data_IF_677657187039
#
_entry.id   IF_677657187039
#
_cell.length_a   1.000
_cell.length_b   1.000
_cell.length_c   1.000
_cell.angle_alpha   90.00
_cell.angle_beta   90.00
_cell.angle_gamma   90.00
#
_symmetry.space_group_name_H-M   'P 1'
#
loop_
_entity.id
_entity.type
_entity.pdbx_description
1 polymer ?
#
# COMPACT_ATOMS: atom_id res chain seq x y z
N UNK A 1 -12.22 -3.20 15.51
CA UNK A 1 -10.91 -3.75 17.33
C UNK A 1 -10.39 -2.86 17.04
N UNK A 2 -9.17 -2.44 15.98
CA UNK A 2 -7.93 -1.63 15.93
C UNK A 2 -8.36 0.02 16.01
N UNK A 3 -9.39 0.49 15.51
CA UNK A 3 -9.66 2.25 15.93
C UNK A 3 -10.03 2.15 16.96
N UNK A 4 -9.66 1.20 18.51
CA UNK A 4 -10.64 2.15 19.71
C UNK A 4 -9.74 2.47 20.48
N UNK A 5 -9.25 3.72 20.89
CA UNK A 5 -8.30 4.39 21.52
C UNK A 5 -8.53 4.11 22.98
N UNK A 6 -9.23 2.74 23.42
CA UNK A 6 -8.90 2.28 24.91
C UNK A 6 -7.59 1.77 24.89
N UNK A 7 -7.13 1.16 23.52
CA UNK A 7 -5.89 0.34 23.67
C UNK A 7 -5.09 1.17 23.43
N UNK A 8 -4.55 2.88 23.69
CA UNK A 8 -4.22 3.63 24.12
C UNK A 8 -3.87 4.13 25.11
N UNK A 9 -4.81 3.87 26.33
CA UNK A 9 -5.15 4.02 27.42
C UNK A 9 -5.84 5.47 27.72
N UNK A 10 -6.69 5.36 26.48
CA UNK A 10 -8.11 6.49 26.28
C UNK A 10 -9.35 6.26 26.12
N UNK A 11 -9.68 7.22 26.52
CA UNK A 11 -11.53 6.86 26.85
C UNK A 11 -12.27 7.96 25.86
N UNK A 12 -13.11 7.96 25.40
CA UNK A 12 -14.30 8.60 24.67
C UNK A 12 -15.48 9.18 25.51
N UNK A 13 -15.48 10.65 25.85
CA UNK A 13 -16.67 10.57 26.32
C UNK A 13 -17.25 12.63 25.38
N UNK A 14 -18.14 12.34 25.48
CA UNK A 14 -19.04 13.34 24.84
C UNK A 14 -18.30 13.83 23.79
N UNK A 15 -17.63 12.89 22.86
CA UNK A 15 -16.99 13.66 21.45
C UNK A 15 -15.35 13.53 21.83
N UNK A 16 -15.28 13.94 22.99
CA UNK A 16 -13.51 14.33 23.15
C UNK A 16 -12.91 13.19 24.26
N UNK A 17 -11.75 12.75 23.79
CA UNK A 17 -10.64 12.32 24.13
C UNK A 17 -10.08 11.81 25.76
N UNK A 18 -10.50 11.29 26.59
CA UNK A 18 -9.43 11.48 28.02
C UNK A 18 -8.87 10.68 28.68
N UNK A 19 -7.77 10.87 29.45
CA UNK A 19 -6.85 9.68 29.58
C UNK A 19 -7.56 8.81 30.59
N UNK A 20 -7.63 7.56 29.99
CA UNK A 20 -8.27 6.64 31.21
C UNK A 20 -7.72 6.01 31.95
N UNK A 21 -8.63 5.28 33.71
CA UNK A 21 -7.69 4.92 34.39
C UNK A 21 -6.99 3.41 34.14
N UNK A 22 -6.64 3.21 33.10
CA UNK A 22 -6.49 1.42 32.68
C UNK A 22 -4.85 1.95 31.91
N UNK A 23 -3.66 1.02 32.38
CA UNK A 23 -2.65 0.82 31.54
C UNK A 23 -2.72 0.92 30.14
N UNK A 24 -2.61 1.65 29.39
CA UNK A 24 -1.53 0.94 27.80
C UNK A 24 -1.72 0.45 27.57
N UNK A 25 -2.27 -1.11 26.51
CA UNK A 25 -1.91 -2.22 26.33
C UNK A 25 -0.66 -2.21 25.07
N UNK A 26 -1.24 -0.66 24.58
CA UNK A 26 -0.40 -0.66 23.38
C UNK A 26 0.62 0.73 23.48
N UNK A 27 1.30 1.21 22.93
CA UNK A 27 1.90 2.42 22.83
C UNK A 27 1.12 3.82 22.26
N UNK A 28 1.17 4.85 22.32
CA UNK A 28 0.26 6.05 21.66
C UNK A 28 0.78 5.64 20.57
N UNK A 29 2.17 6.03 20.24
CA UNK A 29 3.19 5.91 19.23
C UNK A 29 2.58 4.73 18.41
N UNK A 30 2.60 3.35 18.51
CA UNK A 30 1.95 2.31 17.67
C UNK A 30 0.49 2.79 17.60
N UNK A 31 -0.33 2.98 18.38
CA UNK A 31 -1.60 3.30 17.98
C UNK A 31 -1.95 4.55 16.42
N UNK A 32 -1.21 5.42 16.72
CA UNK A 32 -1.66 6.37 15.96
C UNK A 32 -0.26 5.75 14.36
N UNK A 33 0.79 5.04 14.83
CA UNK A 33 1.14 4.44 13.69
C UNK A 33 -0.02 3.79 12.62
N UNK A 34 -0.93 3.11 13.35
CA UNK A 34 -2.14 2.30 12.95
C UNK A 34 -3.22 3.33 12.54
N UNK A 35 -3.12 4.16 13.27
CA UNK A 35 -4.70 5.07 12.79
C UNK A 35 -3.98 5.47 11.16
N UNK A 36 -2.83 5.97 11.50
CA UNK A 36 -2.64 6.55 10.35
C UNK A 36 -2.54 5.88 9.15
N UNK A 37 -2.12 4.24 8.93
CA UNK A 37 -2.31 3.11 8.46
C UNK A 37 -3.17 2.78 7.60
N UNK A 38 -4.69 2.71 8.18
CA UNK A 38 -5.86 2.54 8.43
C UNK A 38 -6.67 3.59 7.85
N UNK A 39 -6.24 5.28 8.01
CA UNK A 39 -6.38 6.26 7.21
C UNK A 39 -5.95 6.29 5.56
N UNK A 40 -4.82 5.52 5.43
CA UNK A 40 -4.43 5.70 3.97
C UNK A 40 -4.85 4.50 2.70
N UNK A 41 -5.53 3.36 3.68
CA UNK A 41 -5.92 1.93 3.90
C UNK A 41 -7.53 2.41 3.12
N UNK A 42 -8.02 3.66 4.32
CA UNK A 42 -9.29 3.07 3.64
C UNK A 42 -9.78 4.37 2.32
N UNK A 43 -9.36 4.93 2.15
CA UNK A 43 -9.46 5.35 0.71
C UNK A 43 -8.81 4.55 -0.55
N UNK A 44 -8.28 3.30 -0.10
CA UNK A 44 -8.15 2.63 -1.17
C UNK A 44 -9.00 1.14 -1.26
N UNK A 45 -9.79 0.54 -2.58
CA UNK A 45 -10.55 -0.32 -2.16
C UNK A 45 -9.33 -1.56 -2.02
N UNK A 46 -10.04 -2.49 -1.34
CA UNK A 46 -9.08 -3.94 -0.61
C UNK A 46 -9.08 -4.59 -2.08
N UNK A 47 -9.86 -4.19 -3.14
CA UNK A 47 -9.55 -4.87 -4.83
C UNK A 47 -8.95 -3.84 -5.40
N UNK A 48 -8.23 -2.97 -4.90
CA UNK A 48 -6.74 -2.67 -5.40
C UNK A 48 -6.15 -3.41 -5.24
N UNK A 49 -5.96 -4.53 -5.20
CA UNK A 49 -4.90 -5.29 -4.95
C UNK A 49 -3.55 -5.31 -6.18
N UNK A 50 -2.36 -5.45 -5.90
CA UNK A 50 -1.19 -5.59 -7.03
C UNK A 50 -1.33 -6.20 -7.96
N UNK A 51 -2.33 -7.22 -7.92
CA UNK A 51 -2.77 -8.22 -9.12
C UNK A 51 -3.97 -8.97 -8.63
N UNK A 52 -5.01 -7.77 -9.16
CA UNK A 52 -6.58 -8.40 -9.14
C UNK A 52 -7.06 -8.91 -10.39
N UNK A 53 -7.64 -10.27 -10.05
CA UNK A 53 -8.26 -10.86 -10.86
C UNK A 53 -8.81 -10.16 -12.05
N UNK A 54 -9.18 -9.09 -12.11
CA UNK A 54 -9.51 -8.23 -12.79
C UNK A 54 -9.44 -6.46 -12.85
N UNK A 55 -8.81 -6.08 -14.34
CA UNK A 55 -8.27 -5.25 -14.02
C UNK A 55 -9.58 -4.27 -14.65
N UNK A 56 -9.68 -3.04 -13.85
CA UNK A 56 -10.57 -1.80 -14.48
C UNK A 56 -9.69 -0.19 -14.54
N UNK A 57 -9.21 0.21 -15.48
CA UNK A 57 -8.16 1.15 -15.47
C UNK A 57 -8.69 2.15 -14.51
N UNK A 58 -9.68 3.11 -14.59
CA UNK A 58 -10.34 3.88 -13.92
C UNK A 58 -11.45 3.48 -12.36
N UNK A 59 -11.14 2.35 -12.09
CA UNK A 59 -11.55 1.89 -10.57
C UNK A 59 -10.91 2.45 -9.51
N UNK A 60 -11.89 3.24 -8.83
CA UNK A 60 -11.82 4.06 -7.51
C UNK A 60 -11.74 6.04 -8.21
N UNK A 61 -11.27 5.82 -9.74
CA UNK A 61 -11.08 7.52 -10.04
C UNK A 61 -12.34 8.17 -10.67
N UNK A 62 -13.06 6.93 -11.66
CA UNK A 62 -14.08 7.52 -11.92
C UNK A 62 -15.33 7.71 -11.74
N UNK A 63 -15.99 9.08 -11.31
CA UNK A 63 -16.95 9.45 -10.83
C UNK A 63 -18.39 9.55 -11.34
N UNK A 64 -19.81 9.29 -10.84
CA UNK A 64 -21.06 10.13 -11.08
C UNK A 64 -20.67 11.44 -11.34
N UNK A 65 -21.05 12.02 -12.50
CA UNK A 65 -21.32 13.75 -13.00
C UNK A 65 -22.67 13.83 -11.93
N UNK A 66 -23.76 13.42 -11.55
CA UNK A 66 -24.38 13.78 -11.02
C UNK A 66 -24.32 13.62 -9.37
N UNK A 67 -23.95 12.76 -8.80
CA UNK A 67 -24.05 12.47 -7.62
C UNK A 67 -22.52 12.52 -6.48
N UNK A 68 -21.38 12.67 -7.81
CA UNK A 68 -19.82 12.74 -6.99
C UNK A 68 -19.50 11.68 -6.50
N UNK A 69 -20.46 10.56 -6.49
CA UNK A 69 -19.95 8.92 -6.22
C UNK A 69 -19.15 7.94 -7.13
N UNK A 70 -18.28 7.20 -6.62
CA UNK A 70 -17.18 6.36 -7.75
C UNK A 70 -18.57 5.81 -8.01
N UNK A 71 -17.70 5.31 -9.29
CA UNK A 71 -19.11 4.30 -10.48
C UNK A 71 -18.10 2.99 -9.79
N UNK A 72 -18.74 1.81 -10.17
CA UNK A 72 -18.82 0.45 -9.78
C UNK A 72 -18.11 0.15 -10.89
N UNK A 73 -16.71 -0.78 -10.86
CA UNK A 73 -16.42 -1.50 -12.24
C UNK A 73 -17.07 -3.24 -12.03
N UNK A 74 -17.28 -3.63 -12.94
CA UNK A 74 -18.22 -4.72 -13.32
C UNK A 74 -17.84 -5.55 -14.20
N UNK A 75 -17.53 -7.05 -14.36
CA UNK A 75 -17.81 -7.81 -15.65
C UNK A 75 -19.06 -8.55 -15.83
N UNK A 76 -19.76 -8.52 -17.00
CA UNK A 76 -20.91 -8.97 -17.28
C UNK A 76 -20.54 -10.60 -17.32
N UNK A 77 -21.45 -11.56 -17.69
CA UNK A 77 -21.36 -12.77 -18.39
C UNK A 77 -20.78 -13.03 -19.60
N UNK A 78 -21.54 -12.08 -20.02
CA UNK A 78 -20.89 -11.87 -21.54
C UNK A 78 -19.31 -11.62 -21.32
N UNK A 79 -18.62 -11.05 -20.71
CA UNK A 79 -17.26 -10.71 -20.95
C UNK A 79 -17.38 -9.08 -20.55
N UNK A 80 -18.19 -8.62 -20.83
CA UNK A 80 -18.05 -7.07 -21.03
C UNK A 80 -18.34 -6.65 -20.13
N UNK A 81 -17.46 -5.54 -19.83
CA UNK A 81 -16.66 -4.41 -18.96
C UNK A 81 -17.66 -3.05 -18.70
N UNK A 82 -17.81 -2.46 -17.36
CA UNK A 82 -18.99 -1.79 -17.46
C UNK A 82 -18.31 -0.93 -15.83
N UNK A 83 -18.64 0.40 -16.36
CA UNK A 83 -18.84 0.98 -14.94
C UNK A 83 -19.97 1.61 -14.87
N UNK A 84 -20.84 1.85 -13.57
CA UNK A 84 -22.10 1.53 -13.37
C UNK A 84 -22.34 2.12 -12.28
N UNK A 85 -23.46 3.20 -11.79
CA UNK A 85 -24.02 4.24 -10.84
C UNK A 85 -24.53 2.93 -10.32
N UNK A 86 -24.74 3.72 -8.95
CA UNK A 86 -24.94 2.48 -8.04
C UNK A 86 -25.34 3.16 -6.96
N UNK A 87 -25.37 4.54 -6.44
CA UNK A 87 -25.54 5.17 -5.20
C UNK A 87 -26.59 5.27 -4.91
N UNK A 88 -27.51 4.65 -5.07
CA UNK A 88 -29.15 4.49 -4.21
C UNK A 88 -29.09 2.96 -3.70
N UNK A 89 -28.14 1.87 -4.81
CA UNK A 89 -28.21 1.01 -3.86
C UNK A 89 -26.99 0.36 -2.50
N UNK A 90 -26.19 1.33 -3.00
CA UNK A 90 -25.09 1.65 -1.91
C UNK A 90 -24.22 2.64 -1.29
N UNK A 91 -25.01 3.40 -1.17
CA UNK A 91 -24.93 4.70 -0.46
C UNK A 91 -26.42 5.25 -0.18
N UNK A 92 -27.51 4.64 -0.30
CA UNK A 92 -28.64 5.37 -0.18
C UNK A 92 -28.82 6.83 -0.68
N UNK A 93 -28.39 7.49 -1.51
CA UNK A 93 -28.13 8.71 -2.31
C UNK A 93 -29.19 8.45 -3.43
N UNK A 94 -30.17 9.45 -3.81
CA UNK A 94 -31.09 9.65 -4.73
C UNK A 94 -30.02 9.95 -5.84
N UNK A 95 -29.83 9.64 -7.24
CA UNK A 95 -29.06 10.39 -8.27
C UNK A 95 -30.14 10.14 -9.57
N UNK A 96 -29.99 11.24 -10.56
CA UNK A 96 -30.61 11.14 -12.12
C UNK A 96 -29.81 10.14 -12.65
N UNK A 97 -28.43 9.67 -12.31
CA UNK A 97 -27.86 8.58 -12.99
C UNK A 97 -27.98 7.47 -12.38
N UNK A 98 -28.84 6.89 -11.74
CA UNK A 98 -29.08 5.75 -11.12
C UNK A 98 -29.26 4.33 -11.87
N UNK A 99 -28.41 3.71 -11.97
CA UNK A 99 -28.50 2.24 -12.35
C UNK A 99 -28.29 2.48 -14.10
N UNK A 100 -27.44 3.53 -14.53
CA UNK A 100 -27.21 3.72 -15.95
C UNK A 100 -25.23 3.13 -15.38
N UNK A 101 -25.11 2.57 -16.75
CA UNK A 101 -23.93 2.35 -16.74
C UNK A 101 -22.64 2.38 -18.61
N UNK A 102 -21.69 2.93 -18.29
CA UNK A 102 -21.01 3.10 -19.65
C UNK A 102 -19.86 1.98 -20.08
N UNK A 103 -20.24 1.49 -20.97
CA UNK A 103 -18.64 0.30 -21.45
C UNK A 103 -17.18 0.94 -20.84
N UNK A 104 -16.31 0.12 -20.39
CA UNK A 104 -14.98 0.65 -19.72
C UNK A 104 -14.28 1.31 -21.03
N UNK A 105 -14.45 1.02 -22.12
CA UNK A 105 -13.38 1.28 -22.91
C UNK A 105 -13.60 2.79 -23.50
N UNK A 106 -14.86 3.12 -23.62
CA UNK A 106 -14.98 4.42 -23.80
C UNK A 106 -14.32 5.63 -22.85
N UNK A 107 -14.56 5.40 -21.23
CA UNK A 107 -14.10 6.40 -20.74
C UNK A 107 -12.45 6.09 -20.68
N UNK A 108 -11.96 5.11 -20.79
CA UNK A 108 -11.04 4.28 -20.65
C UNK A 108 -9.61 5.04 -21.94
N UNK A 109 -10.28 4.68 -23.09
CA UNK A 109 -10.11 5.80 -24.44
C UNK A 109 -9.36 7.07 -24.38
N UNK A 110 -10.72 7.74 -23.95
CA UNK A 110 -10.57 9.08 -23.90
C UNK A 110 -9.27 9.82 -22.68
N UNK A 111 -9.33 8.89 -21.56
CA UNK A 111 -8.30 8.86 -20.46
C UNK A 111 -6.94 8.68 -21.05
N UNK A 112 -6.93 7.60 -21.74
CA UNK A 112 -5.55 7.92 -22.68
C UNK A 112 -5.12 8.20 -23.45
N UNK A 113 -6.44 9.16 -24.30
CA UNK A 113 -5.45 10.09 -25.35
C UNK A 113 -5.27 11.23 -24.50
N UNK A 114 -5.83 11.42 -23.59
CA UNK A 114 -5.32 12.91 -22.15
C UNK A 114 -3.92 12.63 -21.88
N UNK A 115 -3.65 11.17 -21.45
CA UNK A 115 -2.63 11.07 -21.11
C UNK A 115 -1.06 10.82 -21.88
N UNK A 116 -1.48 10.51 -23.41
CA UNK A 116 -0.89 10.26 -24.19
C UNK A 116 -0.49 11.43 -25.29
N UNK A 117 -1.14 12.82 -24.60
CA UNK A 117 -0.82 13.97 -25.52
C UNK A 117 0.25 14.80 -23.99
N UNK A 118 0.15 14.29 -23.46
CA UNK A 118 1.21 14.61 -22.05
C UNK A 118 2.72 14.49 -22.73
N UNK A 119 3.34 15.50 -23.41
CA UNK A 119 5.15 15.75 -23.56
C UNK A 119 5.91 16.03 -22.14
N UNK A 120 6.52 14.91 -21.63
CA UNK A 120 7.31 15.50 -21.15
C UNK A 120 8.47 15.76 -21.53
N UNK A 121 9.36 17.00 -21.23
CA UNK A 121 10.84 17.43 -21.27
C UNK A 121 11.47 16.54 -21.74
N UNK A 122 12.99 16.72 -22.28
CA UNK A 122 13.64 15.76 -22.46
C UNK A 122 14.94 15.38 -21.67
N UNK A 123 14.69 17.05 -20.64
CA UNK A 123 15.38 16.86 -18.83
C UNK A 123 14.69 16.15 -18.32
N UNK A 124 13.21 16.20 -18.18
CA UNK A 124 13.16 14.86 -17.60
C UNK A 124 13.32 13.42 -17.84
N UNK A 125 13.70 13.30 -18.55
CA UNK A 125 13.85 11.82 -19.24
C UNK A 125 15.56 11.19 -17.95
N UNK A 126 16.40 12.49 -17.82
CA UNK A 126 17.48 12.12 -17.32
C UNK A 126 17.37 11.94 -15.94
N UNK A 127 16.22 12.90 -15.58
CA UNK A 127 16.07 12.68 -14.18
C UNK A 127 15.24 11.68 -13.53
N UNK A 128 14.12 11.12 -14.59
CA UNK A 128 13.61 10.29 -14.29
C UNK A 128 14.62 8.50 -14.48
N UNK A 129 15.35 8.78 -15.47
CA UNK A 129 16.59 7.52 -15.09
C UNK A 129 17.59 7.64 -14.28
N UNK A 130 17.99 8.80 -13.72
CA UNK A 130 18.48 8.53 -12.45
C UNK A 130 18.17 8.48 -11.23
N UNK A 131 16.56 8.83 -10.99
CA UNK A 131 15.99 8.42 -10.23
C UNK A 131 15.70 6.32 -9.89
N UNK A 132 15.62 5.86 -11.17
CA UNK A 132 15.07 5.01 -11.29
C UNK A 132 16.62 3.98 -11.00
N UNK A 133 17.60 4.59 -11.70
CA UNK A 133 18.99 3.86 -10.94
C UNK A 133 19.44 4.15 -9.38
N UNK A 134 18.97 4.89 -8.86
CA UNK A 134 19.15 5.09 -7.68
C UNK A 134 18.78 4.45 -6.63
N UNK A 135 17.01 3.97 -7.37
CA UNK A 135 15.79 3.14 -6.40
C UNK A 135 16.52 1.62 -6.61
N UNK A 136 17.06 1.20 -7.82
CA UNK A 136 17.43 0.09 -7.99
C UNK A 136 19.05 0.02 -7.06
N UNK A 137 19.55 0.66 -7.60
CA UNK A 137 20.83 1.30 -6.01
C UNK A 137 20.85 0.47 -4.65
N UNK A 138 19.88 1.42 -4.29
CA UNK A 138 18.94 1.05 -2.70
C UNK A 138 18.03 -0.38 -2.69
N UNK A 139 17.43 -0.62 -3.57
CA UNK A 139 17.09 -1.98 -3.72
C UNK A 139 18.46 -3.24 -3.69
N UNK A 140 19.00 -3.08 -4.25
CA UNK A 140 20.39 -4.12 -4.31
C UNK A 140 21.04 -3.88 -2.99
N UNK A 141 21.64 -3.06 -2.43
CA UNK A 141 22.15 -2.66 -1.28
C UNK A 141 21.56 -3.09 -0.04
N UNK A 142 19.72 -2.85 -0.36
CA UNK A 142 19.06 -3.53 0.89
C UNK A 142 19.00 -5.34 0.50
N UNK A 143 18.85 -5.92 -0.32
CA UNK A 143 18.98 -7.12 -0.48
C UNK A 143 20.28 -7.99 -0.25
N UNK A 144 21.61 -7.13 -0.47
CA UNK A 144 22.82 -7.59 0.13
C UNK A 144 22.78 -7.60 1.42
N UNK A 145 22.56 -6.87 2.08
CA UNK A 145 22.38 -6.37 3.81
C UNK A 145 21.33 -7.33 4.07
N UNK A 146 20.21 -7.80 3.59
CA UNK A 146 19.54 -9.06 3.98
C UNK A 146 20.24 -10.35 4.14
N UNK A 147 21.02 -10.48 3.36
CA UNK A 147 21.37 -11.94 2.66
C UNK A 147 22.47 -11.94 3.61
N UNK A 148 23.46 -11.20 4.50
CA UNK A 148 24.73 -10.79 5.04
C UNK A 148 23.63 -11.03 6.75
N UNK A 149 22.89 -10.20 7.02
CA UNK A 149 21.88 -10.80 8.36
C UNK A 149 21.81 -11.93 8.09
N UNK A 150 21.35 -13.19 7.49
CA UNK A 150 20.63 -14.57 7.34
C UNK A 150 21.73 -14.85 7.78
N UNK A 151 23.16 -14.44 6.83
CA UNK A 151 24.42 -15.36 7.07
C UNK A 151 25.01 -15.57 8.59
N UNK A 152 24.96 -14.25 9.48
CA UNK A 152 25.21 -13.79 10.50
C UNK A 152 24.40 -14.67 11.04
N UNK A 153 23.42 -14.79 11.35
CA UNK A 153 21.97 -15.74 12.26
C UNK A 153 22.41 -17.16 11.66
N UNK A 154 22.67 -17.43 10.70
CA UNK A 154 22.69 -19.43 10.28
C UNK A 154 24.23 -19.40 10.95
N UNK A 155 24.97 -18.33 10.69
CA UNK A 155 26.55 -18.62 11.33
C UNK A 155 26.67 -18.66 12.85
N UNK A 156 25.68 -17.90 13.66
CA UNK A 156 25.25 -18.35 14.86
C UNK A 156 24.70 -19.35 15.40
N UNK A 157 23.92 -20.00 14.43
CA UNK A 157 23.12 -21.70 15.28
C UNK A 157 24.01 -22.31 14.92
N UNK A 158 24.88 -22.39 13.58
CA UNK A 158 26.13 -23.68 13.36
C UNK A 158 27.42 -23.97 14.61
N UNK A 159 27.74 -22.39 15.34
CA UNK A 159 28.32 -21.76 16.39
C UNK A 159 27.66 -22.49 17.79
N UNK A 160 26.67 -22.31 17.93
CA UNK A 160 25.85 -22.83 19.03
C UNK A 160 25.76 -24.58 18.94
N UNK A 161 25.69 -24.76 17.67
CA UNK A 161 25.32 -26.42 17.66
C UNK A 161 27.05 -27.27 17.70
N UNK A 162 28.01 -26.43 17.99
CA UNK A 162 29.55 -27.07 18.20
C UNK A 162 30.18 -27.00 17.08
N UNK A 163 29.30 -26.90 15.79
CA UNK A 163 30.15 -27.78 14.57
C UNK A 163 31.06 -26.60 14.06
N UNK A 164 31.21 -25.47 14.87
CA UNK A 164 32.51 -23.96 14.30
C UNK A 164 33.28 -23.75 16.02
N UNK A 165 34.78 -24.19 15.10
CA UNK A 165 35.09 -23.28 16.76
C UNK A 165 35.27 -21.71 16.93
N UNK A 166 35.24 -21.00 17.66
CA UNK A 166 35.38 -20.11 18.65
C UNK A 166 36.02 -19.04 17.51
N UNK A 167 37.42 -19.44 17.38
CA UNK A 167 38.27 -18.62 16.36
C UNK A 167 38.04 -18.33 15.18
N UNK A 168 37.85 -19.41 14.37
CA UNK A 168 36.76 -19.79 12.77
C UNK A 168 35.16 -18.61 13.06
N UNK A 169 34.74 -18.86 14.14
CA UNK A 169 33.16 -17.54 14.17
C UNK A 169 33.69 -16.76 14.58
N UNK A 170 34.50 -16.24 14.93
CA UNK A 170 34.72 -14.85 15.36
C UNK A 170 35.88 -14.44 13.97
N UNK A 171 36.59 -14.84 13.69
CA UNK A 171 36.85 -14.46 12.18
C UNK A 171 35.76 -14.37 10.69
N UNK A 172 34.90 -15.18 10.78
CA UNK A 172 33.77 -15.19 9.95
C UNK A 172 32.50 -13.92 10.23
N UNK A 173 32.45 -14.10 11.25
CA UNK A 173 31.52 -12.74 11.70
C UNK A 173 32.08 -11.69 11.51
N UNK A 174 33.43 -10.68 11.67
CA UNK A 174 34.28 -9.84 11.29
C UNK A 174 34.13 -9.64 10.04
N UNK A 175 34.46 -10.39 9.38
CA UNK A 175 34.17 -10.53 8.00
C UNK A 175 32.91 -10.13 6.94
N UNK A 176 31.71 -10.86 7.63
CA UNK A 176 30.22 -10.27 7.58
C UNK A 176 30.05 -9.02 8.16
N UNK A 177 30.61 -8.33 9.35
CA UNK A 177 29.73 -7.11 10.01
C UNK A 177 31.15 -5.80 9.11
N UNK A 178 32.11 -6.31 8.39
CA UNK A 178 32.80 -5.35 8.06
C UNK A 178 32.25 -5.18 6.56
N UNK A 179 31.15 -6.15 5.99
CA UNK A 179 30.63 -6.21 4.76
C UNK A 179 29.36 -4.98 5.10
N UNK A 180 28.56 -4.81 6.01
CA UNK A 180 27.26 -4.32 6.18
C UNK A 180 28.13 -2.59 6.58
N UNK A 181 29.03 -2.37 7.19
CA UNK A 181 29.62 -0.80 7.43
C UNK A 181 30.32 -0.33 6.45
#
# INVERSE_FOLDING_TARGET
>A
MLHNPFYAGKIKHGGQLFPGSHDAIVSQELFDSVQSAMKRNSSRSETLHPRPEREYLLKGLIKCAYCGKSLWAQTLTSGSRLYREQARTRSHIDCPGDSKSIRCEIPDDQIGRIVGAIVLPEAWMDRILSRIQLADEVKKVKEARIQVEQRLKRLGEVYLDGLKSRDDYMREKKSLEDTLG
#
